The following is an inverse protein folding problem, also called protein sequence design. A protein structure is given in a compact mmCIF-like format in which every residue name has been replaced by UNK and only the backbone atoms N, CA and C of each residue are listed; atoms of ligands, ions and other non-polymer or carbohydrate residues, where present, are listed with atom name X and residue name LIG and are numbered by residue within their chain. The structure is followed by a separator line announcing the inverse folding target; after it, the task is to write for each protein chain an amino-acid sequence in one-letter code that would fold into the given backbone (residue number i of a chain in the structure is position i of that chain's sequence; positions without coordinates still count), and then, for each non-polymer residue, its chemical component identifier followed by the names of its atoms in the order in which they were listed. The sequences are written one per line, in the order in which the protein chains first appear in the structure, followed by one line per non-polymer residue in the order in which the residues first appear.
data_IF_068138003300
#
_entry.id   IF_068138003300
#
_cell.length_a   1.000
_cell.length_b   1.000
_cell.length_c   1.000
_cell.angle_alpha   90.00
_cell.angle_beta   90.00
_cell.angle_gamma   90.00
#
_symmetry.space_group_name_H-M   'P 1'
#
loop_
_entity.id
_entity.type
_entity.pdbx_description
1 polymer ?
#
# COMPACT_ATOMS: atom_id res chain seq x y z
N UNK A 1 5.45 -22.05 13.30
CA UNK A 1 3.96 -22.52 13.71
C UNK A 1 3.84 -22.88 12.02
N UNK A 2 4.55 -22.18 10.90
CA UNK A 2 4.93 -23.08 9.59
C UNK A 2 4.94 -24.19 9.69
N UNK A 3 6.30 -24.63 9.93
CA UNK A 3 6.59 -25.96 10.30
C UNK A 3 5.49 -27.09 10.69
N UNK A 4 5.03 -26.71 11.96
CA UNK A 4 4.19 -27.36 12.44
C UNK A 4 3.05 -27.61 11.35
N UNK A 5 2.67 -26.60 10.72
CA UNK A 5 1.70 -26.94 10.05
C UNK A 5 1.96 -27.58 8.99
N UNK A 6 2.91 -27.30 8.24
CA UNK A 6 3.83 -28.40 6.81
C UNK A 6 3.71 -29.96 7.06
N UNK A 7 3.87 -29.86 8.54
CA UNK A 7 4.34 -31.48 9.34
C UNK A 7 2.88 -32.09 9.14
N UNK A 8 2.08 -31.55 9.66
CA UNK A 8 0.35 -32.17 9.73
C UNK A 8 -0.36 -32.31 8.09
N UNK A 9 -0.09 -31.58 7.60
CA UNK A 9 -0.70 -31.42 5.92
C UNK A 9 0.06 -32.30 5.55
N UNK A 10 1.23 -32.44 5.32
CA UNK A 10 2.25 -33.89 5.25
C UNK A 10 1.36 -35.22 5.05
N UNK A 11 1.48 -35.00 6.31
CA UNK A 11 1.33 -36.38 7.59
C UNK A 11 -0.73 -36.62 6.36
N UNK A 12 -1.53 -35.85 6.46
CA UNK A 12 -2.68 -35.86 5.87
C UNK A 12 -2.53 -36.10 4.65
N UNK A 13 -1.72 -35.65 3.36
CA UNK A 13 -1.75 -35.78 2.23
C UNK A 13 -1.03 -37.08 2.03
N UNK A 14 0.31 -37.43 2.66
CA UNK A 14 0.34 -39.07 2.67
C UNK A 14 -0.55 -40.54 2.98
N UNK A 15 -1.43 -39.73 3.88
CA UNK A 15 -2.01 -40.97 4.22
C UNK A 15 -3.51 -40.81 3.38
N UNK A 16 -3.49 -39.98 2.22
CA UNK A 16 -4.68 -39.42 1.09
C UNK A 16 -4.07 -40.65 0.17
N UNK A 17 -3.17 -40.48 0.00
CA UNK A 17 -1.95 -40.93 -1.15
C UNK A 17 -2.11 -42.33 -0.76
N UNK A 18 -1.90 -42.72 0.28
CA UNK A 18 -2.21 -44.05 0.80
C UNK A 18 -2.96 -44.90 0.34
N UNK A 19 -3.82 -44.05 0.97
CA UNK A 19 -6.05 -44.46 1.02
C UNK A 19 -6.38 -44.84 -0.60
N UNK A 20 -5.72 -43.67 -1.35
CA UNK A 20 -5.93 -43.97 -2.84
C UNK A 20 -5.43 -45.02 -3.53
N UNK A 21 -4.17 -45.58 -3.13
CA UNK A 21 -3.13 -46.53 -3.52
C UNK A 21 -4.35 -47.86 -2.79
N UNK A 22 -4.69 -48.18 -1.59
CA UNK A 22 -5.14 -49.26 -1.56
C UNK A 22 -6.36 -49.28 -1.83
N UNK A 23 -7.27 -48.01 -2.36
CA UNK A 23 -8.56 -48.50 -3.32
C UNK A 23 -8.21 -49.38 -4.43
N UNK A 24 -7.50 -48.34 -4.86
CA UNK A 24 -6.91 -49.11 -6.24
C UNK A 24 -6.79 -50.64 -6.20
N UNK A 25 -5.44 -51.07 -5.13
CA UNK A 25 -5.62 -52.48 -5.06
C UNK A 25 -7.06 -53.25 -4.45
N UNK A 26 -7.74 -52.69 -3.60
CA UNK A 26 -8.93 -53.05 -3.80
C UNK A 26 -9.48 -53.61 -4.71
N UNK A 27 -9.56 -52.90 -5.45
CA UNK A 27 -10.61 -52.38 -6.81
C UNK A 27 -9.81 -53.87 -7.82
N UNK A 28 -8.77 -54.25 -7.46
CA UNK A 28 -7.72 -54.96 -8.51
C UNK A 28 -7.31 -54.47 -9.55
N UNK A 29 -6.94 -53.70 -9.55
CA UNK A 29 -6.52 -52.68 -11.00
C UNK A 29 -5.31 -52.34 -11.04
N UNK A 30 -4.48 -53.38 -9.79
CA UNK A 30 -2.97 -53.25 -9.82
C UNK A 30 -2.00 -53.63 -10.80
N UNK A 31 -2.58 -54.57 -11.81
CA UNK A 31 -2.48 -54.91 -12.92
C UNK A 31 -2.72 -54.00 -14.01
N UNK A 32 -3.72 -53.04 -13.97
CA UNK A 32 -3.74 -51.93 -15.07
C UNK A 32 -2.55 -51.59 -15.34
N UNK A 33 -1.60 -50.53 -16.34
CA UNK A 33 -0.93 -50.38 -16.43
C UNK A 33 -1.40 -48.50 -16.34
N UNK A 34 -2.28 -48.22 -16.98
CA UNK A 34 -2.76 -46.65 -17.00
C UNK A 34 -3.14 -46.54 -15.43
N UNK A 35 -3.64 -47.35 -14.99
CA UNK A 35 -3.71 -47.40 -13.17
C UNK A 35 -2.42 -46.79 -12.59
N UNK A 36 -1.34 -47.50 -13.04
CA UNK A 36 0.31 -47.07 -11.85
C UNK A 36 0.68 -46.19 -12.58
N UNK A 37 0.06 -46.01 -13.98
CA UNK A 37 0.40 -44.24 -14.41
C UNK A 37 -0.11 -43.03 -13.65
N UNK A 38 -1.31 -43.32 -13.41
CA UNK A 38 -2.40 -42.52 -12.32
C UNK A 38 -1.67 -42.44 -11.06
N UNK A 39 -1.21 -43.79 -10.63
CA UNK A 39 -0.82 -43.31 -9.01
C UNK A 39 0.43 -43.01 -9.22
N UNK A 40 1.52 -43.30 -10.20
CA UNK A 40 2.75 -42.66 -10.07
C UNK A 40 2.32 -41.07 -9.75
N UNK A 41 1.67 -40.48 -11.10
CA UNK A 41 1.51 -38.97 -11.44
C UNK A 41 0.77 -38.74 -9.87
N UNK A 42 0.23 -39.16 -9.61
CA UNK A 42 -0.87 -38.47 -8.12
C UNK A 42 0.20 -38.47 -6.57
N UNK A 43 1.39 -39.45 -6.58
CA UNK A 43 2.79 -39.30 -6.03
C UNK A 43 3.77 -38.24 -6.16
N UNK A 44 4.11 -37.99 -7.55
CA UNK A 44 4.87 -36.88 -8.17
C UNK A 44 3.46 -35.73 -8.07
N UNK A 45 2.51 -35.15 -7.97
CA UNK A 45 2.08 -34.25 -7.66
C UNK A 45 2.58 -33.43 -6.66
N UNK A 46 2.83 -32.42 -7.00
CA UNK A 46 3.83 -31.52 -6.04
C UNK A 46 2.92 -31.20 -4.76
N UNK A 47 3.94 -30.88 -3.70
CA UNK A 47 2.83 -31.12 -2.16
C UNK A 47 3.04 -29.28 -2.02
N UNK A 48 1.63 -29.15 -1.40
CA UNK A 48 1.21 -28.49 -0.76
C UNK A 48 1.81 -27.81 -0.23
N UNK A 49 2.42 -26.52 0.42
CA UNK A 49 3.43 -25.84 1.76
C UNK A 49 3.13 -24.48 1.62
N UNK A 50 3.15 -24.18 2.91
CA UNK A 50 2.90 -22.78 3.77
C UNK A 50 4.46 -22.42 3.76
N UNK A 51 4.66 -21.00 3.09
CA UNK A 51 5.76 -19.99 3.49
C UNK A 51 5.28 -18.71 4.61
N UNK A 52 6.30 -18.39 4.81
CA UNK A 52 6.26 -17.14 5.81
C UNK A 52 5.53 -15.58 4.81
N UNK A 53 4.68 -15.92 3.84
CA UNK A 53 4.24 -15.08 3.63
C UNK A 53 2.46 -15.13 3.96
N UNK A 54 2.31 -16.60 3.60
CA UNK A 54 0.68 -16.96 4.28
C UNK A 54 0.65 -16.53 5.70
N UNK A 55 1.69 -16.81 6.72
CA UNK A 55 1.50 -15.86 7.69
C UNK A 55 1.33 -14.16 7.87
N UNK A 56 1.79 -13.32 7.24
CA UNK A 56 1.78 -12.65 7.13
C UNK A 56 0.70 -11.62 7.41
N UNK A 57 0.00 -11.77 8.17
CA UNK A 57 -1.05 -10.32 7.68
C UNK A 57 -0.97 -9.13 6.89
N UNK A 58 -1.30 -9.09 5.92
CA UNK A 58 -1.51 -8.36 4.86
C UNK A 58 -1.40 -6.92 5.72
N UNK A 59 -0.31 -6.19 5.73
CA UNK A 59 -0.39 -4.91 6.61
C UNK A 59 -0.96 -3.51 5.82
N UNK A 60 -2.49 -3.08 6.20
CA UNK A 60 -3.17 -2.45 5.16
C UNK A 60 -2.05 -0.83 4.88
N UNK A 61 -1.97 -0.62 3.80
CA UNK A 61 -1.00 0.95 3.71
C UNK A 61 -2.12 1.32 4.51
N UNK A 62 -1.48 2.19 5.62
CA UNK A 62 -2.66 3.43 6.21
C UNK A 62 -2.47 4.31 5.45
N UNK A 63 -3.65 5.06 4.48
CA UNK A 63 -3.06 6.46 3.72
C UNK A 63 -3.57 6.91 5.47
N UNK A 64 -2.24 8.07 4.90
CA UNK A 64 -2.14 8.86 5.97
C UNK A 64 -2.80 10.16 5.63
N UNK A 65 -4.10 10.75 6.35
CA UNK A 65 -4.82 11.80 7.00
C UNK A 65 -3.65 12.50 7.00
N UNK A 66 -3.84 13.68 6.30
CA UNK A 66 -3.05 15.25 7.04
C UNK A 66 -3.97 15.41 8.32
N UNK A 67 -3.01 16.06 9.41
CA UNK A 67 -3.56 16.65 10.17
C UNK A 67 -4.60 17.38 10.55
N UNK A 68 -4.40 18.39 9.45
CA UNK A 68 -5.65 19.73 9.02
C UNK A 68 -7.31 18.91 8.65
N UNK A 69 -6.86 17.34 7.58
CA UNK A 69 -8.05 16.94 7.27
C UNK A 69 -8.36 16.16 8.35
N UNK A 70 -7.94 15.77 9.71
CA UNK A 70 -8.25 14.77 10.24
C UNK A 70 -9.54 15.31 11.55
N UNK A 71 -10.52 14.78 11.63
CA UNK A 71 -11.64 15.05 13.11
C UNK A 71 -10.84 15.35 13.81
N UNK A 72 -11.66 16.69 14.40
CA UNK A 72 -11.10 17.01 16.13
C UNK A 72 -11.38 16.56 17.17
N UNK A 73 -12.49 15.40 16.85
CA UNK A 73 -12.50 14.44 18.53
C UNK A 73 -11.30 13.33 18.90
N UNK A 74 -11.65 13.25 20.10
CA UNK A 74 -10.77 12.53 20.65
C UNK A 74 -11.47 11.04 21.02
N UNK A 75 -10.30 9.92 20.64
CA UNK A 75 -11.02 8.25 20.83
C UNK A 75 -10.59 8.24 22.51
N UNK A 76 -11.18 6.86 22.80
CA UNK A 76 -11.40 6.52 24.31
C UNK A 76 -9.56 6.58 24.75
N UNK A 77 -8.91 5.94 23.51
CA UNK A 77 -7.33 6.99 24.17
C UNK A 77 -6.56 8.21 24.13
N UNK A 78 -7.77 9.42 24.63
CA UNK A 78 -7.49 10.80 24.16
C UNK A 78 -6.45 11.18 23.47
N UNK A 79 -6.00 9.99 22.34
CA UNK A 79 -5.57 10.59 20.86
C UNK A 79 -6.49 10.93 20.23
N UNK A 80 -6.48 12.18 19.34
CA UNK A 80 -6.72 12.46 18.00
C UNK A 80 -7.45 11.48 17.43
N UNK A 81 -8.78 11.74 16.26
CA UNK A 81 -9.14 10.32 15.54
C UNK A 81 -8.30 10.65 14.04
N UNK A 82 -7.71 9.67 14.03
CA UNK A 82 -6.86 9.50 12.45
C UNK A 82 -7.85 9.59 11.45
N UNK A 83 -9.33 9.55 11.52
CA UNK A 83 -10.25 9.83 10.12
C UNK A 83 -10.36 10.93 9.78
N UNK A 84 -10.17 11.08 8.46
CA UNK A 84 -11.00 12.60 7.32
C UNK A 84 -12.08 13.00 8.00
N UNK A 85 -12.30 14.31 8.10
CA UNK A 85 -13.20 15.38 9.05
C UNK A 85 -14.59 14.97 7.23
N UNK A 86 -15.53 15.11 7.77
CA UNK A 86 -16.45 15.61 6.17
C UNK A 86 -16.33 16.77 5.87
N UNK A 87 -16.59 17.16 4.76
CA UNK A 87 -17.15 17.99 4.01
C UNK A 87 -17.67 19.30 4.79
N UNK A 88 -17.70 20.52 5.38
CA UNK A 88 -18.46 21.54 6.25
C UNK A 88 -18.72 21.00 7.93
N UNK A 89 -17.72 20.10 8.18
CA UNK A 89 -18.11 19.80 9.42
C UNK A 89 -16.47 19.04 10.08
N UNK A 90 -16.43 19.75 11.30
CA UNK A 90 -14.91 19.26 12.23
C UNK A 90 -15.04 18.08 12.43
N UNK A 91 -16.02 16.57 12.11
CA UNK A 91 -16.00 15.80 12.75
C UNK A 91 -15.72 14.52 11.61
N UNK A 92 -15.38 13.50 11.78
CA UNK A 92 -15.06 12.66 10.88
C UNK A 92 -16.83 11.65 11.24
N UNK A 93 -17.09 10.56 10.45
CA UNK A 93 -18.87 10.46 9.97
C UNK A 93 -19.74 9.70 11.47
N UNK A 94 -18.14 8.86 11.91
CA UNK A 94 -18.80 8.53 13.83
C UNK A 94 -18.55 9.46 14.72
N UNK A 95 -17.92 10.73 14.29
CA UNK A 95 -17.63 11.22 15.86
C UNK A 95 -18.97 12.45 15.11
N UNK A 96 -19.52 12.33 14.36
CA UNK A 96 -20.74 12.93 14.26
C UNK A 96 -22.03 12.54 14.58
N UNK A 97 -22.26 10.97 14.89
CA UNK A 97 -23.26 10.41 15.62
C UNK A 97 -23.20 9.74 17.07
N UNK A 98 -21.73 9.88 17.29
CA UNK A 98 -21.40 9.19 18.66
C UNK A 98 -20.64 10.30 19.59
N UNK A 99 -20.64 10.60 20.89
CA UNK A 99 -20.04 11.35 21.47
C UNK A 99 -18.59 11.33 21.64
N UNK A 100 -18.26 12.62 20.93
CA UNK A 100 -16.50 12.41 21.19
C UNK A 100 -15.98 12.20 22.69
N UNK A 101 -15.01 12.40 23.24
CA UNK A 101 -14.37 11.32 24.36
C UNK A 101 -13.87 12.88 24.72
N UNK A 102 -13.75 14.47 24.02
CA UNK A 102 -13.18 15.29 24.21
C UNK A 102 -12.88 15.84 22.49
N UNK A 103 -12.75 17.08 22.83
CA UNK A 103 -12.46 17.93 21.74
C UNK A 103 -10.59 18.36 21.52
N UNK A 104 -10.02 18.18 20.73
CA UNK A 104 -8.89 18.89 20.21
C UNK A 104 -8.72 20.52 19.77
N UNK A 105 -8.33 21.08 20.65
CA UNK A 105 -8.23 22.75 20.25
C UNK A 105 -6.69 22.87 19.50
N UNK A 106 -7.29 23.48 18.47
CA UNK A 106 -6.48 23.54 17.11
C UNK A 106 -5.59 24.62 17.52
N UNK A 107 -6.05 25.42 19.04
CA UNK A 107 -5.51 26.83 18.36
C UNK A 107 -4.26 27.48 19.29
N UNK A 108 -3.54 26.19 19.77
CA UNK A 108 -2.25 26.05 19.96
C UNK A 108 -0.93 25.68 20.16
N UNK A 109 -0.95 24.75 18.65
CA UNK A 109 0.21 24.28 17.86
C UNK A 109 0.80 25.06 16.53
N UNK A 110 2.06 24.92 16.41
CA UNK A 110 2.29 25.80 15.09
C UNK A 110 1.56 25.90 13.87
N UNK A 111 0.92 25.85 13.14
CA UNK A 111 0.29 25.57 11.65
C UNK A 111 1.39 24.69 11.02
N UNK A 112 1.16 23.78 10.86
CA UNK A 112 2.06 23.08 10.47
C UNK A 112 2.22 23.32 8.95
N UNK A 113 3.22 24.10 8.52
CA UNK A 113 3.07 24.94 6.87
C UNK A 113 3.16 23.49 5.60
N UNK A 114 2.86 22.67 5.87
CA UNK A 114 3.14 21.32 4.93
C UNK A 114 1.68 21.73 3.82
N UNK A 115 1.55 22.29 2.97
CA UNK A 115 1.06 22.69 2.23
C UNK A 115 1.14 21.23 0.97
N UNK A 116 -0.08 20.65 0.15
CA UNK A 116 0.16 19.77 -0.59
C UNK A 116 0.20 20.79 -1.64
N UNK A 117 1.11 20.91 -2.81
CA UNK A 117 1.56 21.19 -3.77
C UNK A 117 1.25 20.78 -5.25
N UNK A 118 0.71 20.80 -6.41
CA UNK A 118 0.49 19.68 -7.32
C UNK A 118 1.95 20.66 -8.26
N UNK A 119 2.72 18.85 -8.77
CA UNK A 119 3.98 19.72 -9.47
C UNK A 119 3.33 19.08 -11.14
N UNK A 120 3.81 19.57 -12.13
CA UNK A 120 4.42 18.14 -13.16
C UNK A 120 5.08 18.82 -14.34
N UNK A 121 5.15 17.87 -15.15
CA UNK A 121 6.77 18.16 -16.25
C UNK A 121 6.34 18.98 -17.04
N UNK A 122 7.29 20.16 -17.18
CA UNK A 122 7.30 21.06 -18.89
C UNK A 122 8.48 20.52 -19.80
N UNK A 123 8.38 20.86 -20.58
CA UNK A 123 9.67 20.63 -21.79
C UNK A 123 9.76 22.15 -21.81
N UNK A 124 11.16 22.81 -21.29
CA UNK A 124 11.58 23.72 -21.56
C UNK A 124 12.84 24.36 -22.88
N UNK A 125 12.92 24.16 -23.92
CA UNK A 125 14.10 24.32 -24.47
C UNK A 125 14.85 22.51 -24.57
N UNK A 126 13.49 21.94 -24.85
CA UNK A 126 14.41 20.30 -24.98
C UNK A 126 14.83 19.33 -23.50
N UNK A 127 14.44 19.95 -22.47
CA UNK A 127 14.86 19.66 -20.90
C UNK A 127 14.08 19.78 -20.06
N UNK A 128 13.06 18.29 -20.04
CA UNK A 128 12.08 18.34 -19.15
C UNK A 128 12.11 18.78 -17.46
N UNK A 129 11.71 20.02 -16.97
CA UNK A 129 11.92 20.55 -15.61
C UNK A 129 10.93 20.41 -14.80
N UNK A 130 10.23 19.85 -13.71
CA UNK A 130 9.41 19.81 -13.05
C UNK A 130 8.83 20.95 -12.44
N UNK A 131 7.60 21.76 -12.42
CA UNK A 131 6.87 23.20 -12.10
C UNK A 131 5.77 22.95 -11.53
N UNK A 132 5.68 24.06 -10.36
CA UNK A 132 4.11 24.45 -9.75
C UNK A 132 3.30 25.49 -10.40
N UNK A 133 2.08 25.50 -9.85
CA UNK A 133 1.74 27.04 -10.05
C UNK A 133 2.23 28.08 -9.48
N UNK A 134 2.93 28.16 -8.51
CA UNK A 134 3.73 29.21 -7.22
C UNK A 134 5.21 29.51 -8.69
N UNK A 135 5.23 29.38 -9.92
CA UNK A 135 6.27 29.67 -10.65
C UNK A 135 7.63 29.20 -9.91
N UNK A 136 7.86 28.30 -9.33
CA UNK A 136 8.61 27.03 -8.83
C UNK A 136 9.55 25.92 -9.39
N UNK A 137 10.47 26.04 -9.90
CA UNK A 137 11.12 24.50 -10.18
C UNK A 137 11.69 23.71 -9.55
N UNK A 138 11.27 22.75 -9.70
CA UNK A 138 12.36 21.70 -8.72
C UNK A 138 13.08 20.64 -9.15
N UNK A 139 14.12 20.43 -8.24
CA UNK A 139 14.80 19.33 -8.57
C UNK A 139 14.67 17.79 -8.88
N UNK A 140 15.04 17.77 -10.26
CA UNK A 140 14.05 16.30 -10.26
C UNK A 140 14.29 15.01 -9.56
N UNK A 141 15.76 15.22 -9.15
CA UNK A 141 15.84 13.68 -8.14
C UNK A 141 14.65 13.46 -6.80
N UNK A 142 14.46 15.03 -6.11
CA UNK A 142 13.59 15.52 -5.18
C UNK A 142 12.12 14.86 -5.24
N UNK A 143 11.79 14.94 -6.51
CA UNK A 143 10.04 14.93 -7.40
C UNK A 143 10.32 13.20 -7.38
N UNK A 144 10.96 12.64 -7.94
CA UNK A 144 11.15 11.18 -8.81
C UNK A 144 11.27 10.65 -7.58
N UNK A 145 12.01 10.92 -6.17
CA UNK A 145 12.33 10.11 -4.58
C UNK A 145 10.80 10.41 -3.94
N UNK A 146 9.83 11.06 -4.36
CA UNK A 146 9.00 11.60 -3.48
C UNK A 146 9.29 12.30 -2.27
N UNK A 147 10.19 12.86 -2.19
CA UNK A 147 11.02 13.95 -1.23
C UNK A 147 9.68 14.96 -0.28
N UNK A 148 9.56 14.39 1.04
CA UNK A 148 9.09 15.83 1.70
C UNK A 148 9.64 17.14 1.84
N UNK A 149 9.66 18.12 0.99
CA UNK A 149 9.65 19.32 1.27
C UNK A 149 11.08 19.39 0.20
N UNK A 150 10.53 19.13 -1.34
CA UNK A 150 11.12 19.33 -2.64
C UNK A 150 12.74 20.16 -2.69
N UNK A 151 13.46 20.60 -2.70
CA UNK A 151 14.75 21.37 -3.21
C UNK A 151 13.65 22.05 -4.26
N UNK A 152 13.67 23.46 -4.38
CA UNK A 152 13.35 24.53 -5.45
C UNK A 152 15.08 24.84 -5.86
N UNK A 153 15.11 24.92 -7.05
CA UNK A 153 16.54 25.28 -8.07
C UNK A 153 16.52 26.23 -8.77
N UNK A 154 14.98 26.78 -8.91
CA UNK A 154 15.26 27.87 -9.83
C UNK A 154 13.66 28.57 -9.51
N UNK A 155 13.14 29.80 -10.72
CA UNK A 155 11.67 29.70 -10.98
C UNK A 155 11.64 29.97 -12.43
N UNK A 156 10.45 29.92 -13.02
CA UNK A 156 9.92 29.85 -14.14
C UNK A 156 9.07 31.26 -14.68
N UNK A 157 9.52 31.75 -15.45
CA UNK A 157 8.49 32.88 -16.33
C UNK A 157 7.64 32.47 -17.39
N UNK A 158 6.22 32.76 -17.19
CA UNK A 158 5.63 32.20 -18.22
C UNK A 158 5.23 33.34 -19.10
N UNK A 159 5.98 33.23 -20.28
CA UNK A 159 5.77 34.82 -21.14
C UNK A 159 4.73 34.49 -22.27
N UNK A 160 3.61 34.65 -22.52
CA UNK A 160 2.57 33.97 -23.19
C UNK A 160 2.30 32.53 -22.98
N UNK A 161 2.84 32.15 -24.20
CA UNK A 161 2.85 30.14 -24.09
C UNK A 161 4.16 29.51 -23.75
N UNK A 162 5.46 30.59 -23.63
CA UNK A 162 6.64 29.99 -23.65
C UNK A 162 6.84 29.98 -22.14
N UNK A 163 7.59 29.21 -21.80
CA UNK A 163 8.10 28.75 -20.42
C UNK A 163 9.55 29.23 -20.56
N UNK A 164 10.04 29.96 -19.65
CA UNK A 164 11.73 30.41 -19.67
C UNK A 164 12.17 30.29 -17.89
N UNK A 165 13.02 30.02 -18.12
CA UNK A 165 13.78 29.82 -16.65
C UNK A 165 15.08 31.12 -16.25
N UNK A 166 14.99 32.15 -15.89
CA UNK A 166 15.59 33.22 -15.86
C UNK A 166 17.65 33.13 -15.53
N UNK A 167 16.97 32.22 -14.56
CA UNK A 167 18.66 31.84 -13.67
C UNK A 167 19.38 30.43 -14.40
N UNK A 168 19.19 30.44 -15.44
CA UNK A 168 19.59 29.45 -16.47
C UNK A 168 20.16 30.16 -17.39
N UNK A 169 19.35 31.13 -17.66
CA UNK A 169 19.67 31.91 -19.39
C UNK A 169 18.65 30.94 -20.41
N UNK A 170 17.48 30.64 -20.11
CA UNK A 170 17.05 29.87 -20.88
C UNK A 170 15.58 30.36 -20.68
#
# INVERSE_FOLDING_TARGET
MERRLNKKLEGYITTFKDSIRDKVTQMGMSKNQEANQLLQYIYDYDRLSFNKEDFQKRKRVKNFVPIFDRCCAKRASNEQCTRRKKEGNEYCGTHMKGTPHGIIDIQGEPKNNSQKVEVWAQDIKGIIYYIDKNNNVYQAEDIISNRTNPKVIAKYLKIEEDYSIPEFNI
#
